data_IF_590298706877
#
_entry.id   IF_590298706877
#
_cell.length_a   1.000
_cell.length_b   1.000
_cell.length_c   1.000
_cell.angle_alpha   90.00
_cell.angle_beta   90.00
_cell.angle_gamma   90.00
#
_symmetry.space_group_name_H-M   'P 1'
#
loop_
_entity.id
_entity.type
_entity.pdbx_description
1 polymer ?
#
# COMPACT_ATOMS: atom_id res chain seq x y z
N UNK A 1 -4.22 -4.24 23.68
CA UNK A 1 -5.06 -4.17 22.43
C UNK A 1 -4.21 -3.72 20.59
N UNK A 2 -3.62 -2.60 20.93
CA UNK A 2 -2.59 -2.58 19.92
C UNK A 2 -1.49 -2.89 19.54
N UNK A 3 -0.57 -3.14 21.35
CA UNK A 3 0.99 -3.82 21.23
C UNK A 3 0.18 -5.26 21.07
N UNK A 4 -0.93 -6.54 21.02
CA UNK A 4 -1.16 -7.41 21.29
C UNK A 4 -1.26 -7.45 19.36
N UNK A 5 -1.71 -6.85 18.46
CA UNK A 5 -2.15 -6.59 17.88
C UNK A 5 -0.47 -6.60 16.83
N UNK A 6 0.66 -5.56 16.80
CA UNK A 6 1.58 -6.09 16.48
C UNK A 6 2.66 -6.99 16.53
N UNK A 7 2.58 -7.77 18.00
CA UNK A 7 3.17 -8.83 18.19
C UNK A 7 2.45 -10.09 17.32
N UNK A 8 1.08 -9.93 17.20
CA UNK A 8 -0.14 -10.82 16.33
C UNK A 8 1.10 -10.89 14.43
N UNK A 9 1.02 -9.92 14.54
CA UNK A 9 1.63 -9.32 12.76
C UNK A 9 2.67 -9.70 12.74
N UNK A 10 3.79 -9.40 13.24
CA UNK A 10 4.73 -9.72 13.31
C UNK A 10 5.26 -11.55 13.15
N UNK A 11 4.25 -12.24 14.49
CA UNK A 11 4.35 -13.79 14.33
C UNK A 11 4.33 -14.26 12.58
N UNK A 12 2.82 -13.64 12.42
CA UNK A 12 2.37 -13.87 10.96
C UNK A 12 3.55 -13.78 10.11
N UNK A 13 4.73 -12.77 10.17
CA UNK A 13 5.54 -12.64 9.02
C UNK A 13 6.57 -13.64 9.47
N UNK A 14 6.65 -14.21 10.31
CA UNK A 14 7.94 -15.14 10.69
C UNK A 14 6.95 -16.26 10.25
N UNK A 15 5.68 -16.70 10.15
CA UNK A 15 4.73 -17.79 9.32
C UNK A 15 5.21 -17.64 7.69
N UNK A 16 5.03 -16.71 7.22
CA UNK A 16 5.00 -16.54 5.91
C UNK A 16 5.33 -14.84 5.63
N UNK A 17 6.02 -14.70 5.25
CA UNK A 17 6.44 -12.95 5.16
C UNK A 17 5.94 -12.59 3.59
N UNK A 18 5.47 -13.81 2.47
CA UNK A 18 4.96 -13.70 1.15
C UNK A 18 3.43 -13.82 1.25
N UNK A 19 2.85 -13.40 2.27
CA UNK A 19 1.10 -13.77 2.22
C UNK A 19 0.76 -12.46 3.04
N UNK A 20 -0.12 -11.90 2.33
CA UNK A 20 -0.96 -11.18 2.91
C UNK A 20 -2.12 -10.91 4.09
N UNK A 21 -2.85 -12.67 3.86
CA UNK A 21 -3.67 -13.48 4.86
C UNK A 21 -3.71 -14.21 5.71
N UNK A 22 -3.96 -14.35 6.68
CA UNK A 22 -3.47 -15.20 7.81
C UNK A 22 -5.14 -15.91 8.40
N UNK A 23 -4.91 -16.87 9.13
CA UNK A 23 -5.82 -17.58 9.80
C UNK A 23 -5.92 -17.45 11.56
N UNK A 24 -6.80 -17.30 12.08
CA UNK A 24 -6.18 -17.05 13.34
C UNK A 24 -5.76 -18.15 14.32
N UNK A 25 -5.99 -19.52 13.27
CA UNK A 25 -5.59 -20.98 13.75
C UNK A 25 -5.00 -21.88 12.67
N UNK A 26 -4.20 -22.35 12.75
CA UNK A 26 -4.14 -23.29 12.07
C UNK A 26 -4.57 -24.31 11.08
N UNK A 27 -5.64 -23.80 10.46
CA UNK A 27 -7.20 -24.76 9.92
C UNK A 27 -7.28 -24.86 8.58
N UNK A 28 -6.13 -24.65 7.88
CA UNK A 28 -6.47 -24.94 6.27
C UNK A 28 -8.21 -24.25 5.41
N UNK A 29 -8.05 -23.23 6.26
CA UNK A 29 -8.98 -22.42 5.27
C UNK A 29 -8.63 -21.28 4.63
N UNK A 30 -9.09 -20.40 3.40
CA UNK A 30 -9.00 -19.61 2.11
C UNK A 30 -8.55 -20.55 1.29
N UNK A 31 -7.76 -19.66 0.27
CA UNK A 31 -7.40 -20.30 -1.18
C UNK A 31 -6.12 -21.59 -0.78
N UNK A 32 -6.77 -22.35 -0.50
CA UNK A 32 -5.64 -23.50 -0.59
C UNK A 32 -5.65 -23.94 -1.97
N UNK A 33 -6.03 -24.12 -2.70
CA UNK A 33 -6.08 -24.61 -4.02
C UNK A 33 -5.07 -23.68 -5.13
N UNK A 34 -4.56 -22.62 -4.49
CA UNK A 34 -3.48 -21.53 -5.06
C UNK A 34 -2.27 -22.28 -5.72
N UNK A 35 -1.79 -22.63 -6.65
CA UNK A 35 -0.50 -23.19 -6.51
C UNK A 35 0.55 -22.14 -6.52
N UNK A 36 0.56 -22.34 -5.09
CA UNK A 36 2.12 -21.89 -4.14
C UNK A 36 1.98 -22.38 -3.26
N UNK A 37 2.92 -21.89 -2.92
CA UNK A 37 3.70 -22.84 -0.85
C UNK A 37 2.48 -22.59 0.21
N UNK A 38 1.38 -23.07 -0.13
CA UNK A 38 0.17 -22.32 1.09
C UNK A 38 0.34 -23.62 2.04
N UNK A 39 0.27 -22.63 3.38
CA UNK A 39 0.28 -23.16 4.30
C UNK A 39 -1.07 -23.34 5.27
N UNK A 40 -1.15 -23.86 6.19
CA UNK A 40 -2.30 -23.88 6.77
C UNK A 40 -3.07 -22.74 7.69
N UNK A 41 -1.92 -22.01 8.02
CA UNK A 41 -2.01 -21.09 8.95
C UNK A 41 -2.63 -19.21 8.05
N UNK A 42 -2.10 -19.92 6.44
CA UNK A 42 -2.28 -18.48 5.77
C UNK A 42 -3.94 -18.82 4.92
N UNK A 43 -4.36 -17.33 4.68
CA UNK A 43 -5.98 -17.57 4.17
C UNK A 43 -5.53 -17.20 2.57
N UNK A 44 -4.50 -16.43 2.33
CA UNK A 44 -4.00 -15.70 0.98
C UNK A 44 -2.46 -15.22 0.96
N UNK A 45 -2.07 -16.50 -0.01
CA UNK A 45 -0.55 -15.79 -0.34
C UNK A 45 -0.13 -15.42 -1.11
N UNK A 46 -0.98 -13.57 -2.01
CA UNK A 46 -0.64 -13.12 -2.85
C UNK A 46 0.54 -11.88 -2.22
N UNK A 47 1.87 -11.87 -2.55
CA UNK A 47 3.12 -11.20 -2.46
C UNK A 47 2.84 -9.71 -2.65
N UNK A 48 2.36 -8.92 -1.36
CA UNK A 48 2.64 -7.24 -1.45
C UNK A 48 3.64 -6.86 -0.72
N UNK A 49 4.06 -5.96 -1.02
CA UNK A 49 5.14 -5.36 -0.23
C UNK A 49 4.71 -4.37 0.76
N UNK A 50 3.67 -3.79 0.85
CA UNK A 50 2.95 -3.05 2.17
C UNK A 50 2.65 -4.05 2.78
N UNK A 51 2.05 -5.54 2.44
CA UNK A 51 1.91 -6.03 3.81
C UNK A 51 2.68 -6.23 4.84
N UNK A 52 3.94 -5.79 4.23
CA UNK A 52 5.67 -5.83 5.45
C UNK A 52 5.69 -4.88 5.96
N UNK A 53 5.10 -3.60 5.20
CA UNK A 53 5.54 -2.48 5.81
C UNK A 53 4.83 -2.03 7.12
N UNK A 54 2.97 -2.26 6.93
CA UNK A 54 1.64 -1.67 7.95
C UNK A 54 2.30 -2.12 9.02
N UNK A 55 2.62 -3.76 9.60
CA UNK A 55 3.03 -3.55 10.96
C UNK A 55 4.23 -3.03 11.00
N UNK A 56 5.03 -2.67 10.25
CA UNK A 56 6.48 -1.82 11.06
C UNK A 56 5.61 -0.28 11.49
N UNK A 57 5.20 0.16 10.20
CA UNK A 57 4.30 1.47 10.38
C UNK A 57 3.42 1.88 12.17
N UNK A 58 2.99 0.57 12.24
CA UNK A 58 1.71 0.40 13.45
C UNK A 58 2.69 0.87 14.26
N UNK A 59 3.40 -0.40 14.58
CA UNK A 59 4.71 -0.50 15.78
C UNK A 59 5.81 0.88 15.98
N UNK A 60 5.81 1.80 14.91
CA UNK A 60 6.84 3.19 15.03
C UNK A 60 5.81 4.27 15.12
N UNK A 61 4.79 4.40 14.77
CA UNK A 61 3.30 5.04 15.16
C UNK A 61 2.64 5.12 16.77
N UNK A 62 2.71 3.47 17.06
CA UNK A 62 2.25 3.43 18.56
C UNK A 62 3.11 3.98 19.15
N UNK A 63 4.53 3.78 19.39
CA UNK A 63 5.96 4.21 20.17
C UNK A 63 5.95 5.44 20.51
N UNK A 64 6.34 6.24 18.58
CA UNK A 64 5.69 8.03 18.79
C UNK A 64 4.37 8.63 19.53
N UNK A 65 3.50 8.21 19.16
CA UNK A 65 2.32 8.62 20.12
C UNK A 65 1.98 8.38 21.64
N UNK A 66 2.75 7.42 22.27
CA UNK A 66 2.29 6.49 23.55
C UNK A 66 4.21 6.85 24.60
N UNK A 67 5.05 6.71 23.25
CA UNK A 67 6.18 6.21 24.78
C UNK A 67 6.24 4.83 24.49
N UNK A 68 5.58 3.70 24.19
CA UNK A 68 5.75 2.38 24.65
C UNK A 68 6.76 2.00 23.26
N UNK A 69 7.49 1.13 24.42
CA UNK A 69 8.87 0.41 23.04
C UNK A 69 8.50 -1.45 23.28
N UNK A 70 7.73 -2.02 24.15
CA UNK A 70 7.79 -3.39 24.56
C UNK A 70 7.35 -4.19 23.79
N UNK A 71 6.75 -3.61 22.47
CA UNK A 71 6.68 -4.20 20.80
C UNK A 71 7.52 -4.59 20.22
N UNK A 72 9.18 -3.71 20.68
CA UNK A 72 10.23 -3.48 20.04
C UNK A 72 11.31 -5.06 20.85
N UNK A 73 10.26 -6.08 20.68
CA UNK A 73 10.84 -7.35 21.64
C UNK A 73 12.01 -8.50 20.32
N UNK A 74 11.81 -9.36 21.01
CA UNK A 74 13.17 -10.27 19.92
C UNK A 74 12.06 -10.61 18.59
N UNK A 75 10.54 -11.01 18.51
CA UNK A 75 9.64 -11.53 17.42
C UNK A 75 9.64 -10.35 16.19
N UNK A 76 9.36 -8.92 17.32
CA UNK A 76 10.15 -7.45 15.84
C UNK A 76 11.33 -8.02 15.58
N UNK A 77 12.70 -8.07 16.11
CA UNK A 77 13.71 -8.19 15.64
C UNK A 77 14.07 -9.06 14.33
N UNK A 78 13.51 -10.31 14.70
CA UNK A 78 13.51 -11.35 13.60
C UNK A 78 12.26 -11.54 12.69
N UNK A 79 11.36 -10.73 13.09
CA UNK A 79 10.64 -10.27 11.56
C UNK A 79 11.26 -9.32 10.72
N UNK A 80 11.53 -8.64 11.16
CA UNK A 80 12.20 -7.74 10.34
C UNK A 80 13.25 -7.50 9.60
N UNK A 81 14.24 -8.18 10.12
CA UNK A 81 15.59 -9.39 9.74
C UNK A 81 14.57 -9.83 8.55
N UNK A 82 14.05 -10.59 8.95
CA UNK A 82 13.45 -11.41 7.45
C UNK A 82 12.71 -10.29 6.56
N UNK A 83 12.06 -9.96 6.85
CA UNK A 83 11.79 -8.40 5.74
C UNK A 83 12.66 -7.96 4.62
N UNK A 84 13.88 -7.63 5.88
CA UNK A 84 15.01 -6.77 5.09
C UNK A 84 15.62 -7.80 4.23
N UNK A 85 15.80 -9.17 4.35
CA UNK A 85 16.51 -10.00 3.49
C UNK A 85 15.62 -10.62 2.75
N UNK A 86 14.44 -10.56 2.60
CA UNK A 86 12.68 -10.63 1.77
C UNK A 86 13.29 -9.51 0.66
N UNK A 87 13.29 -8.60 1.01
CA UNK A 87 13.28 -7.08 -0.12
C UNK A 87 14.46 -7.29 -0.81
N UNK A 88 15.43 -7.45 -0.72
CA UNK A 88 16.65 -7.88 -0.92
C UNK A 88 17.15 -8.93 -1.72
N UNK A 89 16.20 -10.23 -1.48
CA UNK A 89 15.91 -11.42 -2.72
C UNK A 89 15.18 -10.55 -3.87
N UNK A 90 14.35 -9.72 -3.27
CA UNK A 90 13.15 -9.58 -4.15
C UNK A 90 13.61 -8.40 -5.40
N UNK A 91 14.92 -8.02 -4.65
CA UNK A 91 15.68 -6.61 -5.78
C UNK A 91 15.86 -7.34 -7.26
N UNK A 92 16.26 -9.02 -7.00
CA UNK A 92 16.73 -9.72 -8.18
C UNK A 92 15.57 -10.94 -8.24
N UNK A 93 14.46 -10.79 -8.55
CA UNK A 93 13.29 -12.14 -8.42
C UNK A 93 13.71 -12.77 -9.17
N UNK A 94 13.84 -12.89 -10.25
CA UNK A 94 14.54 -13.54 -11.64
C UNK A 94 15.20 -14.67 -11.06
N UNK A 95 16.49 -14.12 -10.32
CA UNK A 95 17.56 -15.06 -10.04
C UNK A 95 17.59 -16.09 -9.00
N UNK A 96 16.72 -14.96 -8.15
CA UNK A 96 17.08 -15.32 -6.60
C UNK A 96 15.38 -15.81 -5.63
N UNK A 97 14.54 -14.89 -6.11
CA UNK A 97 13.22 -15.40 -5.81
C UNK A 97 12.86 -16.90 -5.92
N UNK A 98 11.99 -17.42 -4.48
CA UNK A 98 11.65 -18.65 -4.24
C UNK A 98 9.87 -18.42 -4.79
N UNK A 99 9.53 -17.43 -4.82
CA UNK A 99 8.12 -17.16 -4.79
C UNK A 99 7.25 -17.39 -6.12
N UNK A 100 6.52 -17.91 -6.36
CA UNK A 100 5.84 -17.95 -7.18
C UNK A 100 4.45 -18.15 -6.78
N UNK A 101 3.31 -17.89 -8.12
CA UNK A 101 1.86 -17.66 -7.80
C UNK A 101 1.16 -17.66 -8.70
N UNK A 102 0.44 -18.94 -9.31
CA UNK A 102 -0.69 -18.75 -9.91
C UNK A 102 -2.26 -19.13 -9.52
N UNK A 103 -3.34 -18.73 -9.74
CA UNK A 103 -5.08 -19.10 -9.89
C UNK A 103 -5.70 -19.36 -10.90
N UNK A 104 -5.94 -20.62 -10.99
CA UNK A 104 -7.28 -21.47 -12.23
C UNK A 104 -8.45 -20.77 -11.78
N UNK A 105 -8.93 -20.49 -13.18
CA UNK A 105 -10.30 -20.47 -13.51
C UNK A 105 -10.73 -18.82 -12.23
N UNK A 106 -9.83 -17.45 -12.70
CA UNK A 106 -9.64 -16.29 -12.07
C UNK A 106 -9.94 -15.49 -12.57
N UNK A 107 -9.67 -14.30 -12.78
CA UNK A 107 -9.66 -13.10 -13.65
C UNK A 107 -8.25 -13.10 -13.73
N UNK A 108 -8.22 -12.37 -15.09
CA UNK A 108 -6.64 -12.47 -15.09
C UNK A 108 -5.46 -11.64 -14.07
N UNK A 109 -6.16 -10.34 -13.21
CA UNK A 109 -5.80 -9.90 -12.41
C UNK A 109 -5.50 -10.50 -11.24
N UNK A 110 -6.43 -11.86 -10.67
CA UNK A 110 -5.98 -12.86 -9.36
C UNK A 110 -4.89 -14.06 -10.02
N UNK A 111 -3.94 -13.51 -10.72
CA UNK A 111 -3.02 -14.63 -11.02
C UNK A 111 -1.96 -13.95 -11.60
N UNK A 112 -0.57 -14.56 -11.70
CA UNK A 112 0.25 -13.84 -12.06
C UNK A 112 0.82 -14.90 -13.36
N UNK A 113 1.48 -13.66 -14.51
CA UNK A 113 1.93 -14.49 -15.65
C UNK A 113 3.36 -15.56 -15.36
N UNK A 114 3.72 -15.57 -16.75
CA UNK A 114 5.41 -16.49 -16.96
C UNK A 114 5.16 -17.81 -15.46
N UNK A 115 4.16 -18.36 -15.83
CA UNK A 115 4.35 -19.88 -14.56
C UNK A 115 4.34 -19.03 -13.12
N UNK A 116 3.64 -18.14 -13.19
CA UNK A 116 3.69 -17.69 -11.36
C UNK A 116 4.08 -16.56 -11.04
N UNK A 117 5.43 -15.86 -12.02
CA UNK A 117 6.85 -15.25 -12.06
C UNK A 117 6.26 -13.97 -12.12
N UNK A 118 5.52 -13.25 -12.96
CA UNK A 118 4.87 -12.22 -13.18
C UNK A 118 5.35 -12.05 -14.09
N UNK A 119 5.17 -10.40 -14.42
CA UNK A 119 5.54 -9.51 -15.79
C UNK A 119 6.97 -9.77 -16.09
N UNK A 120 8.31 -9.75 -16.94
CA UNK A 120 9.19 -9.57 -17.77
C UNK A 120 9.56 -8.16 -17.13
N UNK A 121 10.74 -8.28 -16.56
CA UNK A 121 11.61 -6.75 -15.38
C UNK A 121 12.98 -6.96 -15.96
N UNK A 122 13.87 -5.77 -15.38
CA UNK A 122 14.93 -5.89 -15.39
C UNK A 122 15.12 -5.31 -13.60
N UNK A 123 16.55 -5.13 -13.12
CA UNK A 123 16.62 -4.72 -11.76
C UNK A 123 16.61 -3.11 -11.79
N UNK A 124 16.16 -2.77 -11.12
CA UNK A 124 16.65 -1.23 -10.79
C UNK A 124 16.71 -1.08 -9.16
N UNK A 125 17.22 -1.98 -8.37
CA UNK A 125 17.77 -1.62 -6.86
C UNK A 125 15.70 -1.02 -5.90
N UNK A 126 15.08 -1.18 -6.12
CA UNK A 126 13.28 -1.14 -6.03
C UNK A 126 13.32 -3.09 -5.86
N UNK A 127 12.13 -3.03 -4.80
CA UNK A 127 11.92 -4.20 -4.11
C UNK A 127 10.45 -4.84 -5.19
N UNK A 128 10.49 -5.91 -5.98
CA UNK A 128 9.93 -6.76 -6.71
C UNK A 128 7.90 -6.53 -5.75
N UNK A 129 7.75 -6.67 -6.30
CA UNK A 129 5.50 -6.63 -6.10
C UNK A 129 5.11 -7.34 -6.78
N UNK A 130 4.54 -8.14 -6.02
CA UNK A 130 3.35 -9.81 -7.38
C UNK A 130 2.30 -8.97 -7.41
N UNK A 131 1.16 -8.43 -6.20
CA UNK A 131 0.11 -8.02 -6.35
C UNK A 131 0.34 -6.41 -5.67
N UNK A 132 -0.79 -5.68 -6.00
CA UNK A 132 -1.39 -4.20 -5.15
C UNK A 132 -1.83 -4.31 -3.80
N UNK A 133 -1.94 -3.57 -3.11
CA UNK A 133 -2.96 -3.09 -1.94
C UNK A 133 -3.91 -3.49 -2.24
N UNK A 134 -4.81 -3.57 -3.49
CA UNK A 134 -6.13 -3.80 -3.92
C UNK A 134 -6.00 -5.42 -4.22
N UNK A 135 -5.21 -6.01 -3.85
CA UNK A 135 -4.89 -7.97 -4.16
C UNK A 135 -5.01 -8.17 -5.71
N UNK A 136 -4.64 -6.94 -6.23
CA UNK A 136 -4.81 -7.46 -7.88
C UNK A 136 -3.07 -7.48 -8.72
N UNK A 137 -3.04 -8.39 -9.56
CA UNK A 137 -2.25 -8.30 -9.76
C UNK A 137 -0.72 -7.06 -10.55
N UNK A 138 0.23 -6.58 -10.38
CA UNK A 138 1.03 -6.04 -10.81
C UNK A 138 0.84 -5.95 -12.22
N UNK A 139 0.79 -4.61 -12.89
CA UNK A 139 0.91 -4.48 -14.47
C UNK A 139 2.87 -4.94 -14.61
N UNK A 140 3.63 -3.69 -13.62
CA UNK A 140 4.62 -4.40 -13.70
C UNK A 140 5.66 -4.04 -12.35
N UNK A 141 6.10 -4.82 -12.11
CA UNK A 141 6.12 -5.39 -10.63
C UNK A 141 7.21 -4.22 -9.89
N UNK A 142 7.60 -3.52 -10.47
CA UNK A 142 8.17 -2.33 -9.45
C UNK A 142 6.79 -1.34 -9.25
N UNK A 143 5.79 -1.89 -8.06
CA UNK A 143 4.50 -0.82 -7.37
C UNK A 143 5.47 0.25 -6.93
N UNK A 144 5.53 1.76 -7.52
CA UNK A 144 6.01 2.59 -6.96
C UNK A 144 5.92 3.25 -5.78
N UNK A 145 4.37 3.19 -4.96
CA UNK A 145 3.88 3.74 -4.02
C UNK A 145 4.04 2.31 -2.93
N UNK A 146 4.11 1.05 -3.15
CA UNK A 146 4.69 0.02 -1.82
C UNK A 146 6.14 0.61 -1.75
N UNK A 147 7.20 0.70 -2.86
CA UNK A 147 8.27 0.80 -2.60
C UNK A 147 8.58 2.49 -2.08
N UNK A 148 8.26 3.33 -2.01
CA UNK A 148 7.69 4.47 -1.65
C UNK A 148 7.89 4.63 -0.43
N UNK A 149 6.78 3.26 0.56
CA UNK A 149 6.54 2.96 1.62
C UNK A 149 7.19 2.16 2.35
N UNK A 150 8.12 1.14 1.72
CA UNK A 150 9.07 0.04 2.14
C UNK A 150 10.00 1.55 2.25
N UNK A 151 10.49 2.42 1.49
CA UNK A 151 11.77 3.27 1.92
C UNK A 151 11.01 4.40 3.24
N UNK A 152 10.51 4.36 3.80
CA UNK A 152 9.65 5.22 4.86
C UNK A 152 9.83 4.49 6.16
N UNK A 153 9.66 2.97 5.91
CA UNK A 153 9.51 2.14 7.17
C UNK A 153 10.88 1.50 7.53
N UNK A 154 11.91 1.69 6.32
CA UNK A 154 13.26 1.32 6.79
C UNK A 154 13.81 2.25 7.32
N UNK A 155 13.47 3.83 7.30
CA UNK A 155 14.06 4.37 8.02
C UNK A 155 13.42 4.75 9.58
N UNK A 156 12.16 4.42 9.81
CA UNK A 156 11.66 3.85 10.88
C UNK A 156 12.42 2.91 11.76
N UNK A 157 12.97 1.80 10.83
CA UNK A 157 13.72 0.64 11.60
C UNK A 157 14.63 1.21 11.63
N UNK A 158 15.09 1.94 11.10
CA UNK A 158 17.01 2.57 11.22
C UNK A 158 16.36 3.52 13.20
N UNK A 159 15.82 4.02 12.75
CA UNK A 159 15.77 4.97 14.15
C UNK A 159 15.30 3.86 15.02
N UNK A 160 14.13 3.00 15.25
CA UNK A 160 14.30 2.30 15.93
C UNK A 160 15.60 1.53 16.60
N UNK A 161 16.16 1.02 15.31
CA UNK A 161 17.45 0.13 15.92
C UNK A 161 18.63 0.76 16.71
N UNK A 162 18.53 2.39 16.23
CA UNK A 162 19.65 3.16 17.17
C UNK A 162 19.21 3.32 18.46
N UNK A 163 17.80 3.51 18.37
CA UNK A 163 17.18 4.74 19.47
C UNK A 163 17.23 3.63 20.82
N UNK A 164 16.26 2.34 20.63
CA UNK A 164 15.67 1.34 21.62
C UNK A 164 16.29 0.18 21.81
N UNK A 165 16.75 -0.76 20.09
CA UNK A 165 17.33 -1.67 20.20
C UNK A 165 18.50 -1.79 20.75
N UNK A 166 19.39 -1.00 19.91
CA UNK A 166 21.19 -0.82 20.33
C UNK A 166 21.54 -1.00 19.24
N UNK A 167 20.86 -1.57 17.76
CA UNK A 167 21.42 -2.22 17.09
C UNK A 167 21.83 -1.95 15.85
N UNK A 168 23.27 -1.17 15.95
CA UNK A 168 23.63 -0.64 15.02
C UNK A 168 23.84 -1.59 13.35
N UNK A 169 24.02 -2.95 13.22
CA UNK A 169 23.95 -3.37 12.10
C UNK A 169 23.03 -3.40 12.00
N UNK A 170 21.72 -3.69 12.45
CA UNK A 170 19.99 -3.57 11.84
C UNK A 170 19.90 -2.03 11.52
N UNK A 171 20.72 -1.30 12.03
CA UNK A 171 20.50 -0.17 11.13
C UNK A 171 21.12 0.79 9.94
N UNK A 172 22.00 -0.29 10.09
CA UNK A 172 22.88 -0.15 8.72
C UNK A 172 22.37 -0.70 7.54
N UNK A 173 22.08 -2.06 8.19
CA UNK A 173 21.09 -2.85 6.52
C UNK A 173 20.14 -2.19 6.30
N UNK A 174 19.34 -1.84 7.39
CA UNK A 174 18.01 -0.93 6.79
C UNK A 174 18.34 0.44 5.83
N UNK A 175 19.19 0.98 6.35
CA UNK A 175 19.69 2.33 5.77
C UNK A 175 20.27 1.46 4.09
N UNK A 176 21.11 0.97 4.04
CA UNK A 176 21.42 0.57 3.05
C UNK A 176 20.06 0.36 2.01
N UNK A 177 19.23 -0.73 2.36
CA UNK A 177 18.15 -0.94 1.70
C UNK A 177 17.56 0.27 1.17
N UNK A 178 17.25 0.82 2.28
CA UNK A 178 16.43 2.24 1.67
C UNK A 178 16.88 3.32 1.14
N UNK A 179 18.05 3.41 0.88
CA UNK A 179 18.92 4.33 0.02
C UNK A 179 19.00 3.55 -1.53
N UNK A 180 19.09 2.44 -1.56
CA UNK A 180 19.29 1.61 -2.77
C UNK A 180 17.37 1.76 -3.32
N UNK A 181 16.74 1.65 -2.96
CA UNK A 181 15.02 1.35 -2.94
C UNK A 181 14.93 2.44 -3.84
N UNK A 182 15.21 3.67 -2.71
CA UNK A 182 15.34 5.07 -2.94
C UNK A 182 16.01 5.66 -4.27
N UNK A 183 16.73 5.18 -4.69
CA UNK A 183 17.80 5.91 -5.54
C UNK A 183 17.32 5.03 -6.87
N UNK A 184 17.00 3.79 -6.93
CA UNK A 184 15.85 3.10 -7.79
C UNK A 184 14.75 3.98 -8.68
N UNK A 185 13.98 4.23 -7.31
CA UNK A 185 12.56 4.93 -7.59
C UNK A 185 12.97 6.59 -8.04
N UNK A 186 13.87 7.25 -8.10
CA UNK A 186 14.24 8.52 -8.43
C UNK A 186 14.87 8.16 -9.99
N UNK A 187 15.48 7.17 -10.24
CA UNK A 187 16.07 6.86 -11.48
C UNK A 187 15.21 6.01 -12.51
N UNK A 188 13.97 5.38 -12.26
CA UNK A 188 13.54 4.21 -12.87
C UNK A 188 11.28 4.51 -12.79
N UNK A 189 11.40 6.05 -11.62
CA UNK A 189 9.40 6.11 -11.32
C UNK A 189 9.02 7.54 -11.67
N UNK A 190 10.22 8.71 -12.20
CA UNK A 190 9.93 9.73 -12.74
C UNK A 190 9.64 9.74 -14.27
N UNK A 191 8.28 10.16 -14.40
CA UNK A 191 7.95 10.38 -15.76
C UNK A 191 7.73 11.80 -16.10
N UNK A 192 8.14 12.20 -17.52
CA UNK A 192 7.98 13.39 -17.41
C UNK A 192 7.05 14.01 -18.59
N UNK A 193 6.04 13.57 -17.96
CA UNK A 193 4.38 13.67 -18.70
C UNK A 193 4.18 15.26 -19.68
N UNK A 194 3.26 15.00 -20.52
CA UNK A 194 3.34 16.86 -21.41
C UNK A 194 2.35 17.29 -20.74
N UNK A 195 0.82 17.23 -20.20
CA UNK A 195 0.80 18.16 -19.18
C UNK A 195 1.19 18.78 -17.73
N UNK A 196 1.42 17.50 -16.97
CA UNK A 196 2.02 18.14 -15.73
C UNK A 196 3.26 18.16 -15.33
N UNK A 197 4.15 17.89 -16.53
CA UNK A 197 5.75 17.74 -16.31
C UNK A 197 6.19 16.66 -15.32
N UNK A 198 7.38 16.91 -15.12
CA UNK A 198 8.00 15.38 -14.26
C UNK A 198 6.26 15.50 -12.75
N UNK A 199 6.10 13.71 -12.70
CA UNK A 199 5.23 13.24 -12.39
C UNK A 199 6.24 11.80 -11.75
N UNK A 200 5.51 10.69 -10.34
CA UNK A 200 5.57 9.35 -10.68
C UNK A 200 5.28 9.08 -11.31
N UNK A 201 5.22 7.36 -11.91
CA UNK A 201 4.38 6.88 -12.52
C UNK A 201 3.89 5.66 -11.09
N UNK A 202 3.10 4.87 -11.55
CA UNK A 202 2.32 4.09 -10.98
C UNK A 202 3.57 2.35 -10.41
N UNK A 203 3.47 1.93 -11.85
CA UNK A 203 3.97 1.06 -11.56
C UNK A 203 5.20 0.92 -12.85
N UNK A 204 6.45 0.79 -12.78
CA UNK A 204 7.43 0.70 -13.91
C UNK A 204 8.30 -0.59 -13.98
N UNK A 205 8.93 -1.10 -14.87
CA UNK A 205 9.51 -2.52 -14.86
C UNK A 205 10.98 -2.63 -15.44
N UNK A 206 11.64 -1.67 -14.83
CA UNK A 206 13.52 -0.86 -15.06
C UNK A 206 13.75 -0.97 -16.74
N UNK A 207 13.27 -1.80 -17.36
CA UNK A 207 12.89 -1.56 -19.44
C UNK A 207 12.73 -0.38 -19.83
N UNK A 208 11.95 0.60 -19.20
CA UNK A 208 11.51 1.74 -19.67
C UNK A 208 10.29 1.89 -20.05
N UNK A 209 9.27 0.94 -19.61
CA UNK A 209 8.01 0.85 -19.47
C UNK A 209 7.21 1.58 -18.03
N UNK A 210 6.46 2.28 -18.21
CA UNK A 210 5.40 2.96 -16.83
C UNK A 210 3.99 2.40 -17.46
N UNK A 211 3.29 2.38 -16.36
CA UNK A 211 1.82 2.40 -15.95
C UNK A 211 1.67 3.30 -15.21
N UNK A 212 0.92 4.35 -16.31
CA UNK A 212 0.18 5.56 -15.53
C UNK A 212 -0.82 5.65 -14.76
N UNK A 213 -1.16 5.78 -13.68
CA UNK A 213 -2.46 5.45 -13.45
C UNK A 213 -2.54 5.92 -11.99
N UNK A 214 -3.56 5.87 -11.07
CA UNK A 214 -3.02 5.54 -9.39
C UNK A 214 -4.43 4.74 -9.28
N UNK A 215 -4.23 3.80 -7.91
CA UNK A 215 -5.41 2.82 -7.44
C UNK A 215 -6.02 3.42 -6.48
N UNK A 216 -6.86 3.05 -5.50
CA UNK A 216 -7.64 3.76 -4.43
C UNK A 216 -7.18 3.24 -3.17
N UNK A 217 -6.52 2.25 -3.60
CA UNK A 217 -6.08 1.06 -1.96
C UNK A 217 -4.51 1.48 -1.69
N UNK A 218 -4.34 2.13 -0.58
CA UNK A 218 -3.19 2.42 -0.07
C UNK A 218 -1.92 1.28 0.45
N UNK A 219 -0.89 1.28 0.09
CA UNK A 219 -0.10 2.56 -0.81
C UNK A 219 -1.08 2.90 -1.91
N UNK A 220 -0.98 4.55 -2.26
CA UNK A 220 -1.40 5.24 -3.66
C UNK A 220 -0.63 6.31 -4.13
N UNK A 221 -0.17 6.53 -4.83
CA UNK A 221 0.22 7.49 -5.38
C UNK A 221 -0.02 9.23 -4.32
N UNK A 222 -1.44 9.14 -4.70
CA UNK A 222 -2.15 10.20 -4.01
C UNK A 222 -1.97 10.10 -2.50
N UNK A 223 -1.46 9.03 -1.85
CA UNK A 223 -1.26 9.01 -0.42
C UNK A 223 0.23 9.50 -0.37
N UNK A 224 1.38 9.80 -0.99
CA UNK A 224 2.66 9.54 -0.80
C UNK A 224 2.80 10.72 0.42
N UNK A 225 2.21 11.91 0.62
CA UNK A 225 2.11 12.59 2.05
C UNK A 225 1.71 11.94 3.23
N UNK A 226 0.74 11.65 3.47
CA UNK A 226 0.21 10.31 3.85
C UNK A 226 1.44 9.40 4.51
N UNK A 227 1.93 9.01 3.53
CA UNK A 227 2.24 7.92 4.26
C UNK A 227 3.93 8.43 4.68
N UNK A 228 4.11 9.56 4.29
CA UNK A 228 5.78 10.65 4.98
C UNK A 228 6.49 10.06 3.76
N UNK A 229 6.56 10.02 3.22
CA UNK A 229 7.33 9.73 1.47
C UNK A 229 7.80 11.02 0.93
N UNK A 230 6.76 12.06 0.87
CA UNK A 230 7.13 13.47 0.03
C UNK A 230 6.35 14.45 1.30
N UNK A 231 6.96 15.69 1.04
CA UNK A 231 5.91 16.45 1.35
C UNK A 231 4.75 17.05 0.62
N UNK A 232 3.79 17.16 0.94
CA UNK A 232 2.58 17.44 0.35
C UNK A 232 2.98 18.97 -0.61
N UNK A 233 4.04 19.53 -0.39
CA UNK A 233 4.03 20.60 -1.31
C UNK A 233 5.31 20.48 -2.19
N UNK A 234 5.64 19.58 -2.41
CA UNK A 234 6.96 18.40 -3.07
C UNK A 234 6.28 18.38 -4.15
N UNK A 235 6.94 19.42 -5.31
CA UNK A 235 6.91 19.82 -6.87
C UNK A 235 6.23 18.51 -7.89
N UNK A 236 6.86 17.18 -7.20
CA UNK A 236 6.62 15.77 -8.42
C UNK A 236 5.75 15.24 -7.65
N UNK A 237 5.49 15.17 -6.40
CA UNK A 237 3.70 15.31 -5.82
C UNK A 237 3.06 15.79 -6.58
N UNK A 238 3.03 17.00 -6.06
CA UNK A 238 2.07 17.97 -6.66
C UNK A 238 1.35 17.83 -7.72
N UNK A 239 2.59 17.64 -9.19
CA UNK A 239 2.20 17.29 -10.44
C UNK A 239 1.76 15.74 -10.65
N UNK A 240 2.10 14.91 -9.66
CA UNK A 240 1.23 13.51 -9.73
C UNK A 240 -0.11 13.29 -9.13
N UNK A 241 -0.12 14.47 -8.26
CA UNK A 241 -1.37 14.63 -7.68
C UNK A 241 -2.61 15.33 -8.99
N UNK A 242 -2.43 16.22 -9.61
CA UNK A 242 -2.77 16.22 -10.91
C UNK A 242 -2.66 16.31 -12.04
N UNK A 243 -2.02 14.91 -12.04
CA UNK A 243 -2.20 13.54 -12.95
C UNK A 243 -3.60 12.74 -12.59
N UNK A 244 -3.43 12.19 -10.96
CA UNK A 244 -3.78 11.36 -10.24
C UNK A 244 -5.72 11.73 -10.35
N UNK A 245 -6.10 13.04 -10.23
CA UNK A 245 -7.47 13.77 -9.81
C UNK A 245 -7.49 14.14 -11.25
N UNK A 246 -7.26 13.59 -11.97
CA UNK A 246 -7.97 14.04 -14.05
C UNK A 246 -8.48 12.87 -14.95
N UNK A 247 -8.96 12.79 -15.87
CA UNK A 247 -9.76 11.98 -16.57
C UNK A 247 -8.06 11.44 -17.01
N UNK A 248 -6.84 11.39 -17.32
CA UNK A 248 -5.85 11.21 -17.90
C UNK A 248 -5.38 9.98 -16.92
N UNK A 249 -6.15 9.89 -15.14
CA UNK A 249 -5.54 8.31 -14.73
C UNK A 249 -7.06 7.98 -15.29
N UNK A 250 -6.86 6.38 -15.54
CA UNK A 250 -8.11 5.00 -16.21
C UNK A 250 -9.13 5.19 -14.80
N UNK A 251 -8.54 5.65 -13.75
CA UNK A 251 -9.67 4.81 -12.75
C UNK A 251 -10.00 6.10 -11.83
N UNK A 252 -9.93 7.83 -12.65
CA UNK A 252 -10.09 8.76 -12.07
C UNK A 252 -11.55 8.68 -12.91
N UNK A 253 -12.73 8.68 -12.04
CA UNK A 253 -14.03 8.67 -12.82
C UNK A 253 -15.16 10.09 -12.28
N UNK A 254 -15.69 10.07 -12.80
CA UNK A 254 -16.58 11.46 -12.75
C UNK A 254 -18.19 11.21 -12.62
N UNK A 255 -19.12 11.29 -11.39
CA UNK A 255 -20.16 11.04 -11.95
C UNK A 255 -21.15 12.53 -11.11
N UNK A 256 -22.83 11.91 -11.28
CA UNK A 256 -23.10 13.02 -10.20
C UNK A 256 -23.08 13.43 -8.95
N UNK A 257 -22.95 12.45 -8.20
CA UNK A 257 -22.69 12.46 -6.70
C UNK A 257 -21.45 12.72 -6.17
N UNK A 258 -20.26 12.65 -7.10
CA UNK A 258 -19.14 12.05 -6.39
C UNK A 258 -17.78 12.47 -7.67
N UNK A 259 -16.52 12.44 -7.86
CA UNK A 259 -15.57 12.12 -8.14
C UNK A 259 -14.26 12.02 -7.77
N UNK A 260 -13.72 11.04 -8.03
CA UNK A 260 -12.90 10.17 -7.26
C UNK A 260 -12.11 8.95 -7.99
N UNK A 261 -11.18 8.91 -7.09
CA UNK A 261 -10.25 7.27 -7.99
C UNK A 261 -11.22 6.11 -7.72
N UNK A 262 -11.07 5.40 -8.36
CA UNK A 262 -11.87 3.33 -8.42
C UNK A 262 -10.70 2.55 -8.37
N UNK A 263 -10.64 1.91 -8.63
CA UNK A 263 -9.56 0.43 -8.89
C UNK A 263 -10.24 -0.50 -10.19
N UNK A 264 -9.38 -0.93 -10.98
CA UNK A 264 -10.02 -2.07 -11.54
C UNK A 264 -10.27 -3.43 -11.32
N UNK A 265 -10.17 -3.26 -9.01
CA UNK A 265 -10.83 -4.51 -8.82
C UNK A 265 -12.52 -4.45 -8.74
N UNK A 266 -13.18 -3.24 -8.71
CA UNK A 266 -14.25 -3.24 -8.90
C UNK A 266 -15.09 -3.21 -10.16
N UNK A 267 -15.83 -2.77 -10.37
CA UNK A 267 -16.61 -2.73 -11.62
C UNK A 267 -16.69 -1.64 -12.06
N UNK A 268 -16.05 -1.40 -13.67
CA UNK A 268 -15.73 0.44 -14.33
C UNK A 268 -16.56 1.30 -13.67
N UNK A 269 -16.04 2.23 -13.91
CA UNK A 269 -16.41 3.23 -13.49
C UNK A 269 -16.87 4.01 -11.94
N UNK A 270 -16.46 2.68 -10.82
CA UNK A 270 -17.05 2.79 -9.77
C UNK A 270 -15.55 3.54 -9.17
N UNK A 271 -15.59 4.27 -8.27
CA UNK A 271 -15.06 5.33 -7.19
C UNK A 271 -14.66 5.12 -6.06
N UNK A 272 -14.00 4.91 -5.09
CA UNK A 272 -13.42 4.25 -3.59
C UNK A 272 -14.28 5.22 -2.39
N UNK A 273 -14.52 4.78 -1.38
CA UNK A 273 -14.03 5.46 0.03
C UNK A 273 -13.43 6.18 0.25
N UNK A 274 -12.10 5.10 0.09
CA UNK A 274 -10.84 5.17 1.08
C UNK A 274 -9.79 6.64 -0.35
N UNK A 275 -10.19 6.19 -1.73
CA UNK A 275 -9.69 7.77 -2.34
C UNK A 275 -10.19 9.09 -1.88
N UNK A 276 -11.76 8.76 -1.41
CA UNK A 276 -12.22 10.38 -0.94
C UNK A 276 -11.24 10.69 -0.22
N UNK A 277 -11.49 9.65 0.97
CA UNK A 277 -10.45 10.02 2.18
C UNK A 277 -9.45 10.52 2.50
N UNK A 278 -8.53 10.00 1.32
CA UNK A 278 -7.19 10.48 0.94
C UNK A 278 -6.87 11.29 0.23
N UNK A 279 -7.68 11.76 -0.86
CA UNK A 279 -7.61 13.08 -1.06
C UNK A 279 -8.20 14.33 0.09
N UNK A 280 -8.64 13.89 0.92
CA UNK A 280 -8.83 14.59 2.12
C UNK A 280 -7.51 14.96 3.35
N UNK A 281 -7.16 13.71 3.24
CA UNK A 281 -5.79 13.74 4.38
C UNK A 281 -4.16 14.27 4.01
N UNK A 282 -4.66 14.71 2.45
CA UNK A 282 -3.43 14.70 2.04
C UNK A 282 -3.79 16.73 1.23
N UNK A 283 -4.51 17.09 1.80
CA UNK A 283 -4.83 18.79 1.54
C UNK A 283 -4.74 19.53 2.62
N UNK A 284 -4.21 20.67 2.53
CA UNK A 284 -4.41 21.53 4.22
C UNK A 284 -5.46 22.42 3.67
N UNK A 285 -6.59 22.36 2.57
CA UNK A 285 -7.46 23.27 2.85
C UNK A 285 -8.57 22.27 3.57
N UNK A 286 -8.79 23.46 4.74
CA UNK A 286 -9.90 22.50 5.52
C UNK A 286 -11.60 22.58 4.62
N UNK A 287 -11.77 23.68 3.73
CA UNK A 287 -12.84 23.64 3.22
C UNK A 287 -13.10 22.78 2.02
N UNK A 288 -11.44 21.92 1.63
CA UNK A 288 -12.31 20.93 0.56
C UNK A 288 -11.79 19.32 1.53
N UNK A 289 -11.69 19.68 3.08
CA UNK A 289 -11.83 18.26 3.75
C UNK A 289 -13.21 18.32 4.10
N UNK A 290 -14.12 19.46 4.26
CA UNK A 290 -15.37 19.37 4.84
C UNK A 290 -16.07 19.09 3.53
N UNK A 291 -15.72 19.56 2.08
CA UNK A 291 -16.44 19.35 1.23
C UNK A 291 -16.60 17.58 0.68
N UNK A 292 -15.21 16.76 1.30
CA UNK A 292 -15.44 15.24 0.93
C UNK A 292 -16.04 14.59 2.03
N UNK A 293 -16.03 15.09 3.10
CA UNK A 293 -16.57 14.53 4.16
C UNK A 293 -18.24 14.52 4.00
N UNK A 294 -18.45 15.60 3.63
CA UNK A 294 -20.18 15.43 2.97
C UNK A 294 -20.40 14.60 1.76
N UNK A 295 -19.60 14.51 0.78
CA UNK A 295 -19.79 13.44 -0.50
C UNK A 295 -19.72 12.69 0.34
N UNK A 296 -18.52 12.02 0.62
CA UNK A 296 -18.81 10.50 1.76
C UNK A 296 -19.75 10.72 2.11
N UNK A 297 -20.33 11.37 3.57
CA UNK A 297 -22.20 11.42 4.18
C UNK A 297 -22.88 11.05 2.97
N UNK A 298 -23.04 11.30 2.24
CA UNK A 298 -24.38 11.73 1.35
C UNK A 298 -24.23 10.44 -0.15
N UNK A 299 -23.08 9.66 0.28
CA UNK A 299 -22.92 8.18 -0.81
C UNK A 299 -22.86 6.96 -0.07
N UNK A 300 -23.18 7.24 0.87
CA UNK A 300 -23.14 6.02 2.05
C UNK A 300 -24.25 4.99 1.80
N UNK A 301 -25.32 5.30 0.82
CA UNK A 301 -26.61 4.53 0.02
C UNK A 301 -27.19 4.34 1.66
N UNK A 302 -27.38 5.68 2.32
CA UNK A 302 -28.25 4.98 3.87
C UNK A 302 -27.85 3.87 5.06
N UNK A 303 -26.39 3.50 4.75
CA UNK A 303 -26.18 2.96 5.50
C UNK A 303 -25.18 2.58 6.50
N UNK A 304 -25.30 4.75 6.98
CA UNK A 304 -24.08 4.85 8.09
C UNK A 304 -22.92 4.31 8.48
N UNK A 305 -22.63 3.90 6.91
CA UNK A 305 -20.96 2.99 7.03
C UNK A 305 -20.28 3.36 5.32
N UNK A 306 -18.73 3.16 4.92
CA UNK A 306 -18.06 3.74 4.01
C UNK A 306 -17.96 1.80 3.42
N UNK A 307 -17.94 1.95 1.87
CA UNK A 307 -18.31 1.14 1.13
C UNK A 307 -16.82 0.52 0.65
N UNK A 308 -16.46 -0.44 -0.34
CA UNK A 308 -15.18 -0.22 -1.08
C UNK A 308 -15.38 0.89 -2.02
N UNK A 309 -15.93 0.51 -3.11
CA UNK A 309 -16.90 1.23 -4.60
C UNK A 309 -17.93 1.28 -4.22
N UNK A 310 -18.00 2.35 -4.87
CA UNK A 310 -19.83 2.47 -5.62
C UNK A 310 -19.96 3.73 -7.04
N UNK A 311 -20.94 3.45 -7.38
CA UNK A 311 -20.98 4.11 -8.65
C UNK A 311 -21.26 5.59 -8.00
N UNK A 312 -20.16 6.78 -9.22
CA UNK A 312 -20.63 8.09 -8.77
C UNK A 312 -21.82 8.51 -9.42
N UNK A 313 -22.22 8.01 -10.19
CA UNK A 313 -23.71 8.40 -10.53
C UNK A 313 -25.33 7.98 -10.29
N UNK A 314 -24.91 6.94 -9.24
CA UNK A 314 -25.82 6.13 -8.03
C UNK A 314 -25.23 5.20 -6.87
N UNK A 315 -24.70 6.05 -6.02
CA UNK A 315 -24.41 5.43 -5.05
C UNK A 315 -24.82 4.34 -4.32
N UNK A 316 -26.29 4.02 -4.16
CA UNK A 316 -27.23 3.05 -4.13
C UNK A 316 -26.56 1.93 -5.17
N UNK A 317 -25.48 1.93 -5.69
CA UNK A 317 -24.59 0.76 -6.23
C UNK A 317 -23.63 0.52 -5.86
N UNK A 318 -23.10 -0.12 -4.89
CA UNK A 318 -21.87 -0.44 -4.43
C UNK A 318 -21.44 -1.71 -4.00
N UNK A 319 -19.98 -2.01 -3.42
CA UNK A 319 -19.47 -3.22 -3.07
C UNK A 319 -18.99 -3.18 -1.71
N UNK A 320 -19.21 -4.40 -0.89
CA UNK A 320 -18.98 -4.49 0.60
C UNK A 320 -19.66 -3.84 1.14
N UNK A 321 -20.25 -4.32 1.66
CA UNK A 321 -21.63 -3.60 2.90
C UNK A 321 -21.15 -3.32 3.56
N UNK A 322 -20.00 -4.34 4.43
CA UNK A 322 -19.21 -4.26 6.05
C UNK A 322 -17.36 -3.86 5.16
N UNK A 323 -17.08 -2.87 5.55
CA UNK A 323 -15.49 -2.78 5.15
C UNK A 323 -14.99 -1.43 6.19
N UNK A 324 -14.33 -2.14 7.26
CA UNK A 324 -14.05 -1.91 8.31
C UNK A 324 -12.52 -0.27 8.23
N UNK A 325 -12.11 -0.74 7.08
CA UNK A 325 -10.81 0.09 6.70
C UNK A 325 -11.47 1.53 5.78
N UNK A 326 -12.03 1.26 5.16
CA UNK A 326 -13.10 2.62 4.62
C UNK A 326 -13.64 3.26 5.43
N UNK A 327 -13.98 2.71 6.94
CA UNK A 327 -15.00 3.28 8.02
C UNK A 327 -13.93 4.23 8.85
N UNK A 328 -12.72 3.01 8.80
CA UNK A 328 -11.89 4.03 9.64
C UNK A 328 -10.61 4.81 8.72
N UNK A 329 -10.68 5.00 7.51
CA UNK A 329 -10.17 6.21 6.86
C UNK A 329 -11.16 7.31 6.79
N UNK A 330 -12.46 7.31 6.79
CA UNK A 330 -13.87 8.39 6.90
C UNK A 330 -13.15 9.07 8.60
N UNK A 331 -13.34 8.04 9.57
CA UNK A 331 -13.46 8.71 10.71
C UNK A 331 -11.65 9.65 10.98
N UNK A 332 -10.57 9.06 10.25
CA UNK A 332 -9.35 10.11 10.17
C UNK A 332 -9.87 10.73 9.70
N UNK A 333 -10.18 11.03 8.79
CA UNK A 333 -10.18 12.05 8.04
C UNK A 333 -11.08 13.40 9.02
N UNK A 334 -12.48 12.78 9.60
CA UNK A 334 -12.90 13.66 10.94
C UNK A 334 -11.89 14.13 11.43
N UNK A 335 -10.90 12.84 12.43
CA UNK A 335 -10.13 13.49 13.36
C UNK A 335 -9.25 14.67 12.72
N UNK A 336 -8.76 14.36 11.56
CA UNK A 336 -7.48 15.48 11.27
C UNK A 336 -8.17 16.83 10.92
N UNK A 337 -9.65 16.74 10.46
CA UNK A 337 -10.71 18.29 9.94
C UNK A 337 -10.64 18.80 11.47
N UNK A 338 -10.85 17.82 12.35
CA UNK A 338 -11.00 18.29 14.15
C UNK A 338 -9.35 18.84 14.53
N UNK A 339 -8.62 18.52 13.60
CA UNK A 339 -6.93 19.22 14.06
C UNK A 339 -6.50 18.14 14.96
N UNK A 340 -7.57 16.58 15.27
CA UNK A 340 -6.67 15.54 15.78
C UNK A 340 -5.85 14.84 14.69
N UNK A 341 -4.59 14.75 14.88
CA UNK A 341 -3.37 13.90 14.22
C UNK A 341 -2.58 13.21 14.29
N UNK A 342 -2.16 11.99 14.00
CA UNK A 342 -1.85 11.14 14.40
C UNK A 342 0.24 11.56 14.81
N UNK A 343 0.87 11.53 15.65
CA UNK A 343 2.24 12.05 15.20
C UNK A 343 3.01 11.06 14.37
N UNK A 344 3.64 11.53 13.37
CA UNK A 344 4.29 11.00 12.36
C UNK A 344 5.84 11.35 13.01
#
# INVERSE_FOLDING_TARGET
MIEGLVERQFRYILVDPYANAFNEISNGKGHQTDLTDMKPDVWERKYEIDSLCFPIQLSYLLYKNTGRTTQFNNTFKEAVNKIIDLWRVEQNHEDNSPYTFERLDCRQLDTLVRSGKGPVHKETGMTWCGFRPSDDACTYSYLVPSNMFAVVVLDYISEISIEILKDKELAKKAKLLRDEINEGIQKFAVYNHPRVGKMYAYEVDGLGNYNLMDDANLPSLLAIPYLGYADINDELYVNTRNFILSTENSEFHIGKYASGVGSPHTPEGYIWHISLAMQGLTTNDLSKKRELLEIMKNTDAGTYLMHEGFNPNDPSKFTRDWFSWANMMFCELVLDYCGIKVKK
#
